data_IF_420477637246
#
_entry.id   IF_420477637246
#
_cell.length_a   1.000
_cell.length_b   1.000
_cell.length_c   1.000
_cell.angle_alpha   90.00
_cell.angle_beta   90.00
_cell.angle_gamma   90.00
#
_symmetry.space_group_name_H-M   'P 1'
#
loop_
_entity.id
_entity.type
_entity.pdbx_description
1 polymer ?
#
# COMPACT_ATOMS: atom_id res chain seq x y z
N UNK A 1 32.45 3.11 13.75
CA UNK A 1 30.81 3.52 13.95
C UNK A 1 29.81 2.95 13.31
N UNK A 2 29.37 1.78 13.33
CA UNK A 2 28.35 1.47 12.32
C UNK A 2 26.96 2.09 12.35
N UNK A 3 26.59 2.74 11.72
CA UNK A 3 25.13 3.28 11.38
C UNK A 3 24.39 2.10 10.92
N UNK A 4 23.44 1.37 11.69
CA UNK A 4 22.62 0.31 11.63
C UNK A 4 21.21 1.24 11.05
N UNK A 5 21.32 1.15 9.46
CA UNK A 5 20.16 1.64 8.26
C UNK A 5 18.85 0.77 9.03
N UNK A 6 18.14 0.89 9.92
CA UNK A 6 16.90 0.26 9.56
C UNK A 6 15.66 1.18 9.04
N UNK A 7 16.30 0.85 7.83
CA UNK A 7 15.51 0.79 6.36
C UNK A 7 14.77 -0.40 6.13
N UNK A 8 13.48 -0.85 6.48
CA UNK A 8 12.54 -1.68 5.89
C UNK A 8 12.28 -1.60 4.76
N UNK A 9 13.46 -3.08 3.66
CA UNK A 9 13.50 -2.66 2.44
C UNK A 9 11.80 -3.59 2.16
N UNK A 10 10.79 -2.33 1.50
CA UNK A 10 9.87 -2.89 0.75
C UNK A 10 10.36 -2.95 -0.62
N UNK A 11 9.68 -4.39 -0.92
CA UNK A 11 9.88 -4.79 -2.45
C UNK A 11 9.02 -3.57 -2.77
N UNK A 12 9.48 -3.02 -4.43
CA UNK A 12 8.94 -2.03 -4.86
C UNK A 12 8.49 -2.46 -6.90
N UNK A 13 7.33 -2.15 -7.40
CA UNK A 13 7.74 -2.10 -8.46
C UNK A 13 8.10 -0.62 -9.20
N UNK A 14 9.36 -0.58 -9.62
CA UNK A 14 10.07 0.90 -9.80
C UNK A 14 9.42 1.60 -9.04
N UNK A 15 9.75 1.60 -7.68
CA UNK A 15 9.70 2.36 -6.45
C UNK A 15 8.11 2.76 -6.11
N UNK A 16 7.06 2.36 -6.55
CA UNK A 16 5.50 2.78 -6.32
C UNK A 16 4.91 1.40 -5.05
N UNK A 17 4.55 2.32 -4.40
CA UNK A 17 4.10 1.79 -3.42
C UNK A 17 2.17 1.52 -3.81
N UNK A 18 1.31 0.57 -3.22
CA UNK A 18 -0.02 0.04 -3.29
C UNK A 18 -0.18 0.10 -1.85
N UNK A 19 -1.61 1.04 -2.24
CA UNK A 19 -2.41 1.40 -0.77
C UNK A 19 -4.29 1.58 -1.41
N UNK A 20 -4.61 1.06 -0.15
CA UNK A 20 -6.16 0.93 -0.16
C UNK A 20 -6.58 2.52 0.45
N UNK A 21 -7.23 3.51 -0.41
CA UNK A 21 -8.06 4.82 0.80
C UNK A 21 -8.70 4.00 1.44
N UNK A 22 -8.97 4.64 2.79
CA UNK A 22 -10.14 3.97 3.79
C UNK A 22 -10.90 5.41 4.04
N UNK A 23 -10.25 6.53 4.00
CA UNK A 23 -11.06 7.73 4.31
C UNK A 23 -10.11 9.42 3.83
N UNK A 24 -10.98 9.72 3.17
CA UNK A 24 -10.15 11.32 2.54
C UNK A 24 -10.91 11.92 3.65
N UNK A 25 -10.32 13.23 3.70
CA UNK A 25 -10.07 14.39 4.80
C UNK A 25 -9.60 15.54 4.58
N UNK A 26 -9.83 16.77 4.50
CA UNK A 26 -9.55 18.35 4.81
C UNK A 26 -9.60 19.20 6.27
N UNK A 27 -8.11 19.02 6.81
CA UNK A 27 -8.03 19.60 7.56
C UNK A 27 -7.91 21.32 7.39
N UNK A 28 -8.92 22.19 8.12
CA UNK A 28 -8.58 23.95 8.38
C UNK A 28 -7.82 24.64 9.38
N UNK A 29 -6.73 24.60 8.81
CA UNK A 29 -5.97 25.48 9.87
C UNK A 29 -6.12 26.97 9.52
N UNK A 30 -6.87 27.66 10.88
CA UNK A 30 -6.82 28.98 11.25
C UNK A 30 -7.62 30.00 9.50
N UNK A 31 -8.48 28.68 8.97
CA UNK A 31 -8.87 29.21 7.69
C UNK A 31 -8.14 30.41 6.55
N UNK A 32 -6.37 29.62 6.87
CA UNK A 32 -5.44 30.09 5.68
C UNK A 32 -4.92 29.02 4.82
N UNK A 33 -4.91 27.59 5.83
CA UNK A 33 -4.39 27.10 4.90
C UNK A 33 -5.43 25.52 5.37
N UNK A 34 -5.46 24.70 4.26
CA UNK A 34 -6.15 23.66 4.04
C UNK A 34 -5.31 22.67 3.88
N UNK A 35 -5.04 21.52 4.14
CA UNK A 35 -4.38 20.43 4.36
C UNK A 35 -5.16 18.96 3.67
N UNK A 36 -5.24 18.48 2.76
CA UNK A 36 -6.49 17.38 2.24
C UNK A 36 -4.95 16.36 2.61
N UNK A 37 -5.68 15.33 2.98
CA UNK A 37 -5.13 14.23 3.18
C UNK A 37 -6.17 12.67 3.03
N UNK A 38 -4.55 11.21 2.67
CA UNK A 38 -5.60 10.73 3.15
C UNK A 38 -5.57 9.35 3.53
N UNK A 39 -6.54 8.64 4.55
CA UNK A 39 -5.60 7.55 5.53
C UNK A 39 -5.62 6.55 4.36
N UNK A 40 -4.68 5.54 4.51
CA UNK A 40 -4.47 4.20 3.46
C UNK A 40 -3.63 3.44 4.35
N UNK A 41 -4.39 2.38 3.74
CA UNK A 41 -3.72 0.49 4.22
C UNK A 41 -2.91 0.29 3.08
N UNK A 42 -1.67 -0.52 3.41
CA UNK A 42 -0.61 -0.32 2.61
C UNK A 42 -0.40 -1.94 2.61
N UNK A 43 -0.49 -2.25 0.92
CA UNK A 43 0.18 -3.84 -0.05
C UNK A 43 1.43 -3.37 0.38
N UNK A 44 2.46 -4.76 0.38
CA UNK A 44 3.44 -5.08 0.29
C UNK A 44 3.63 -6.32 -0.79
N UNK A 45 4.81 -6.81 -1.47
CA UNK A 45 4.62 -7.60 -2.20
C UNK A 45 4.64 -9.03 -1.74
N UNK A 46 4.05 -9.76 -2.13
CA UNK A 46 4.57 -11.24 -1.59
C UNK A 46 5.23 -11.61 -1.85
N UNK A 47 6.56 -11.95 -1.21
CA UNK A 47 7.78 -13.15 -1.59
C UNK A 47 7.46 -14.13 -1.23
N UNK A 48 6.89 -14.81 -2.31
CA UNK A 48 7.14 -16.38 -2.28
C UNK A 48 7.55 -17.24 -3.24
N UNK A 49 8.72 -18.04 -3.13
CA UNK A 49 10.10 -18.82 -3.47
C UNK A 49 9.56 -19.46 -5.20
N UNK A 50 8.13 -19.59 -5.18
CA UNK A 50 8.17 -20.39 -6.50
C UNK A 50 6.81 -20.17 -7.19
N UNK A 51 7.27 -19.95 -8.26
CA UNK A 51 6.88 -20.24 -9.69
C UNK A 51 5.11 -20.01 -9.94
N UNK A 52 4.34 -19.37 -8.87
CA UNK A 52 3.07 -18.94 -9.76
C UNK A 52 3.02 -17.12 -9.04
N UNK A 53 3.76 -16.57 -10.07
CA UNK A 53 3.55 -15.11 -9.01
C UNK A 53 3.26 -14.55 -10.07
N UNK A 54 2.63 -14.61 -11.47
CA UNK A 54 1.42 -14.17 -11.78
C UNK A 54 0.55 -14.69 -12.44
N UNK A 55 -0.54 -14.56 -11.91
CA UNK A 55 -2.03 -15.14 -12.20
C UNK A 55 -2.24 -13.51 -13.08
N UNK A 56 -2.67 -14.11 -14.53
CA UNK A 56 -2.57 -13.10 -15.77
C UNK A 56 -1.90 -12.03 -16.09
N UNK A 57 -0.45 -12.06 -15.26
CA UNK A 57 0.74 -11.04 -15.81
C UNK A 57 0.69 -10.13 -14.51
N UNK A 58 -0.49 -10.18 -13.57
CA UNK A 58 -0.03 -9.00 -12.17
C UNK A 58 0.90 -9.35 -11.01
N UNK A 59 1.26 -8.47 -10.50
CA UNK A 59 2.05 -9.37 -9.13
C UNK A 59 1.17 -9.22 -7.80
N UNK A 60 1.59 -10.30 -7.57
CA UNK A 60 0.82 -10.79 -6.09
C UNK A 60 1.20 -9.44 -5.01
N UNK A 61 0.13 -9.08 -4.26
CA UNK A 61 0.19 -8.08 -3.23
C UNK A 61 -0.43 -9.01 -1.81
N UNK A 62 0.41 -8.64 -0.52
CA UNK A 62 -0.42 -8.76 0.77
C UNK A 62 -0.71 -7.90 1.61
N UNK A 63 -1.81 -7.26 1.81
CA UNK A 63 -2.08 -6.66 2.91
C UNK A 63 -1.69 -6.69 3.94
N UNK A 64 -0.98 -5.12 4.08
CA UNK A 64 -0.33 -5.16 5.53
C UNK A 64 -1.31 -4.57 7.04
N UNK A 65 -0.46 -4.88 8.16
CA UNK A 65 -1.57 -4.58 9.18
C UNK A 65 -1.90 -2.68 9.46
N UNK A 66 -0.63 -1.73 8.80
CA UNK A 66 0.06 -0.88 8.94
C UNK A 66 -1.09 0.05 8.61
N UNK A 67 -1.79 1.49 8.74
CA UNK A 67 -2.17 2.76 8.29
C UNK A 67 -1.13 3.68 8.25
N UNK A 68 -1.42 4.39 7.34
CA UNK A 68 -0.63 6.15 7.57
C UNK A 68 -1.61 7.35 7.09
N UNK A 69 -1.37 8.59 7.34
CA UNK A 69 -2.06 9.42 6.96
C UNK A 69 -0.94 9.87 5.80
N UNK A 70 -1.28 10.23 4.61
CA UNK A 70 -0.82 10.86 3.55
C UNK A 70 -1.11 11.91 2.95
N UNK A 71 -0.32 13.03 2.29
CA UNK A 71 -0.84 13.93 1.35
C UNK A 71 -2.00 13.71 0.32
N UNK A 72 -2.86 14.26 0.09
CA UNK A 72 -3.52 13.69 -1.06
C UNK A 72 -2.94 13.96 -2.44
N UNK A 73 -2.12 14.66 -2.73
CA UNK A 73 -1.91 15.14 -3.90
C UNK A 73 -0.33 14.01 -3.91
N UNK A 74 -0.26 13.57 -3.15
CA UNK A 74 1.42 12.36 -3.14
C UNK A 74 0.28 11.08 -3.75
N UNK A 75 -0.85 10.72 -3.88
CA UNK A 75 -1.40 9.66 -4.91
C UNK A 75 -1.56 10.20 -6.27
N UNK A 76 -0.83 9.39 -7.28
CA UNK A 76 -0.50 9.29 -8.21
C UNK A 76 -1.95 8.99 -9.12
N UNK A 77 -2.27 7.43 -8.79
CA UNK A 77 -3.28 7.12 -9.99
C UNK A 77 -3.99 6.15 -9.11
N UNK A 78 -5.11 5.84 -9.59
CA UNK A 78 -6.26 4.59 -8.99
C UNK A 78 -5.94 3.27 -9.68
N UNK A 79 -6.01 2.58 -9.17
CA UNK A 79 -5.69 1.01 -9.54
C UNK A 79 -6.57 0.10 -9.23
N UNK A 80 -6.98 -1.14 -9.74
CA UNK A 80 -8.00 -1.84 -9.41
C UNK A 80 -7.14 -3.43 -8.67
N UNK A 81 -7.08 -3.56 -7.38
CA UNK A 81 -6.43 -4.51 -6.62
C UNK A 81 -7.59 -6.17 -6.48
N UNK A 82 -7.49 -7.08 -7.24
CA UNK A 82 -8.38 -8.04 -7.10
C UNK A 82 -8.34 -9.31 -6.06
N UNK A 83 -9.10 -9.49 -4.54
CA UNK A 83 -9.14 -10.56 -4.37
C UNK A 83 -8.83 -11.47 -4.62
N UNK A 84 -8.08 -12.49 -4.12
CA UNK A 84 -8.07 -13.64 -4.74
C UNK A 84 -9.13 -14.66 -3.55
N UNK A 85 -10.15 -15.31 -4.69
CA UNK A 85 -11.40 -16.07 -3.62
C UNK A 85 -10.97 -17.44 -3.15
N UNK A 86 -9.77 -17.43 -3.66
CA UNK A 86 -9.24 -19.28 -3.56
C UNK A 86 -8.57 -19.48 -2.03
N UNK A 87 -9.23 -20.36 -1.26
CA UNK A 87 -9.33 -20.91 0.42
C UNK A 87 -10.66 -21.24 0.50
N UNK A 88 -10.44 -23.17 0.12
CA UNK A 88 -11.61 -24.00 0.89
C UNK A 88 -11.09 -24.01 2.56
N UNK A 89 -11.75 -23.46 3.11
CA UNK A 89 -11.55 -23.56 4.96
C UNK A 89 -12.22 -25.09 4.93
N UNK A 90 -11.58 -25.95 5.02
CA UNK A 90 -11.46 -27.49 6.03
C UNK A 90 -11.86 -27.06 7.08
N UNK A 91 -12.99 -27.38 8.06
CA UNK A 91 -13.15 -27.46 9.39
C UNK A 91 -12.74 -28.72 9.68
#
# INVERSE_FOLDING_TARGET
MEITDDTTTYATDHGICFGKVLLLGEIFVNNLHNITFAMVKWYDYSEQDNEDLEICGCPRLKLLKDYDIVPLDSIEQAVHIIPRFHKKINF
#
